data_IF_297979749931
#
_entry.id   IF_297979749931
#
_cell.length_a   1.000
_cell.length_b   1.000
_cell.length_c   1.000
_cell.angle_alpha   90.00
_cell.angle_beta   90.00
_cell.angle_gamma   90.00
#
_symmetry.space_group_name_H-M   'P 1'
#
loop_
_entity.id
_entity.type
_entity.pdbx_description
1 polymer ?
#
# COMPACT_ATOMS: atom_id res chain seq x y z
N UNK A 1 -18.87 -31.82 -15.34
CA UNK A 1 -17.28 -30.90 -15.33
C UNK A 1 -16.49 -31.05 -16.17
N UNK A 2 -16.48 -30.63 -17.48
CA UNK A 2 -16.13 -31.14 -18.60
C UNK A 2 -14.26 -31.14 -18.64
N UNK A 3 -14.07 -32.00 -18.54
CA UNK A 3 -12.30 -32.19 -18.84
C UNK A 3 -11.69 -32.05 -20.26
N UNK A 4 -11.44 -30.67 -20.29
CA UNK A 4 -11.29 -30.20 -21.65
C UNK A 4 -10.20 -31.10 -21.95
N UNK A 5 -10.42 -31.86 -22.99
CA UNK A 5 -9.89 -33.31 -23.61
C UNK A 5 -9.52 -32.58 -25.23
N UNK A 6 -8.26 -32.87 -25.39
CA UNK A 6 -8.40 -32.17 -26.73
C UNK A 6 -7.48 -33.11 -27.84
N UNK A 7 -7.49 -33.68 -29.07
CA UNK A 7 -6.88 -34.77 -29.91
C UNK A 7 -6.16 -33.93 -31.06
N UNK A 8 -4.72 -34.42 -31.15
CA UNK A 8 -3.75 -33.60 -32.09
C UNK A 8 -3.10 -34.52 -32.82
N UNK A 9 -2.34 -34.19 -34.04
CA UNK A 9 -2.24 -35.16 -35.11
C UNK A 9 -0.37 -34.65 -35.35
N UNK A 10 0.38 -35.85 -35.62
CA UNK A 10 1.61 -35.68 -35.45
C UNK A 10 2.18 -35.85 -36.83
N UNK A 11 2.92 -34.74 -37.18
CA UNK A 11 3.37 -34.45 -38.98
C UNK A 11 5.03 -34.71 -39.28
N UNK A 12 5.45 -35.24 -38.08
CA UNK A 12 7.28 -34.53 -38.74
C UNK A 12 8.36 -36.01 -38.29
N UNK A 13 9.23 -36.32 -38.40
CA UNK A 13 10.44 -37.20 -37.86
C UNK A 13 11.72 -36.58 -37.22
N UNK A 14 12.03 -37.35 -36.19
CA UNK A 14 13.01 -36.61 -35.18
C UNK A 14 14.64 -37.34 -35.64
N UNK A 15 15.50 -36.36 -35.46
CA UNK A 15 17.18 -36.45 -35.86
C UNK A 15 17.54 -36.73 -34.35
N UNK A 16 18.70 -37.86 -34.57
CA UNK A 16 19.05 -38.93 -33.41
C UNK A 16 19.83 -37.94 -32.54
N UNK A 17 20.27 -36.48 -33.13
CA UNK A 17 21.50 -35.97 -32.50
C UNK A 17 21.53 -35.05 -31.27
N UNK A 18 19.59 -35.39 -31.16
CA UNK A 18 18.98 -34.02 -30.23
C UNK A 18 18.16 -35.29 -29.18
N UNK A 19 19.00 -36.09 -28.69
CA UNK A 19 18.28 -37.55 -28.19
C UNK A 19 17.85 -37.65 -26.38
N UNK A 20 18.53 -36.89 -25.63
CA UNK A 20 17.47 -36.42 -24.36
C UNK A 20 15.82 -36.27 -24.95
N UNK A 21 15.98 -35.58 -26.28
CA UNK A 21 14.84 -34.58 -26.15
C UNK A 21 13.23 -35.08 -26.39
N UNK A 22 12.85 -36.17 -26.14
CA UNK A 22 11.27 -36.49 -26.53
C UNK A 22 11.35 -37.51 -26.37
N UNK A 23 10.20 -38.03 -25.74
CA UNK A 23 9.64 -39.24 -24.56
C UNK A 23 10.04 -40.60 -24.59
N UNK A 24 10.60 -40.78 -25.55
CA UNK A 24 11.55 -42.15 -26.55
C UNK A 24 9.96 -42.11 -27.67
N UNK A 25 9.27 -41.50 -27.58
CA UNK A 25 8.14 -41.60 -28.39
C UNK A 25 7.97 -41.03 -29.68
N UNK A 26 8.47 -42.34 -30.81
CA UNK A 26 8.27 -42.28 -31.94
C UNK A 26 6.98 -42.25 -32.50
N UNK A 27 6.38 -41.78 -32.83
CA UNK A 27 4.73 -41.97 -33.53
C UNK A 27 4.89 -41.84 -34.82
N UNK A 28 4.02 -42.62 -35.59
CA UNK A 28 4.20 -42.82 -37.00
C UNK A 28 2.96 -41.31 -37.42
N UNK A 29 3.12 -40.87 -38.53
CA UNK A 29 2.53 -39.77 -39.11
C UNK A 29 0.93 -40.33 -38.65
N UNK A 30 0.11 -39.14 -38.58
CA UNK A 30 -1.43 -39.33 -38.98
C UNK A 30 -1.66 -40.18 -37.24
N UNK A 31 -0.69 -40.40 -36.32
CA UNK A 31 -1.09 -40.91 -35.10
C UNK A 31 -1.78 -39.46 -34.44
N UNK A 32 -2.92 -40.22 -33.78
CA UNK A 32 -3.57 -39.20 -32.79
C UNK A 32 -3.56 -39.37 -31.25
N UNK A 33 -3.07 -38.08 -30.46
CA UNK A 33 -2.40 -38.43 -29.20
C UNK A 33 -4.00 -37.67 -28.31
N UNK A 34 -4.79 -38.24 -27.78
CA UNK A 34 -5.14 -37.62 -26.63
C UNK A 34 -4.28 -37.27 -25.33
N UNK A 35 -4.82 -35.48 -25.45
CA UNK A 35 -4.49 -34.57 -23.90
C UNK A 35 -5.63 -34.77 -22.93
N UNK A 36 -4.99 -35.11 -21.90
CA UNK A 36 -6.26 -34.93 -20.74
C UNK A 36 -5.59 -33.77 -19.46
N UNK A 37 -6.08 -33.41 -18.29
CA UNK A 37 -5.62 -32.44 -17.22
C UNK A 37 -4.36 -30.91 -17.60
N UNK A 38 -5.07 -30.63 -18.97
CA UNK A 38 -4.25 -29.38 -19.37
C UNK A 38 -4.36 -28.17 -18.45
N UNK A 39 -2.58 -28.05 -18.49
CA UNK A 39 -2.23 -27.01 -17.64
C UNK A 39 -1.21 -26.20 -18.21
N UNK A 40 -1.10 -24.84 -17.70
CA UNK A 40 0.44 -23.90 -17.92
C UNK A 40 0.13 -23.30 -19.24
N UNK A 41 -0.89 -23.21 -19.85
CA UNK A 41 -1.02 -22.78 -21.44
C UNK A 41 -0.14 -21.34 -21.63
N UNK A 42 1.08 -21.55 -22.23
CA UNK A 42 1.67 -20.30 -23.11
C UNK A 42 2.44 -20.24 -24.45
N UNK A 43 2.46 -18.70 -24.72
CA UNK A 43 2.64 -18.87 -26.13
C UNK A 43 4.05 -18.88 -26.13
N UNK A 44 4.82 -19.74 -26.98
CA UNK A 44 6.25 -19.85 -26.90
C UNK A 44 6.76 -18.13 -27.59
N UNK A 45 8.11 -18.37 -26.74
CA UNK A 45 8.89 -16.79 -26.92
C UNK A 45 9.43 -16.45 -28.33
N UNK A 46 9.44 -17.81 -29.14
CA UNK A 46 10.31 -17.30 -30.40
C UNK A 46 9.60 -17.28 -31.37
N UNK A 47 8.41 -18.47 -31.23
CA UNK A 47 7.15 -18.48 -32.39
C UNK A 47 6.27 -18.04 -31.58
N UNK A 48 5.62 -17.03 -32.34
CA UNK A 48 4.23 -16.67 -32.05
C UNK A 48 2.93 -17.44 -32.28
N UNK A 49 3.16 -18.24 -33.20
CA UNK A 49 2.04 -19.42 -33.82
C UNK A 49 2.28 -21.09 -32.43
N UNK A 50 3.16 -21.03 -32.29
CA UNK A 50 3.59 -21.72 -30.94
C UNK A 50 2.87 -21.67 -29.50
N UNK A 51 2.76 -22.69 -29.04
CA UNK A 51 2.27 -22.77 -27.71
C UNK A 51 2.71 -23.94 -26.75
N UNK A 52 2.88 -23.71 -25.53
CA UNK A 52 3.04 -24.75 -24.58
C UNK A 52 2.09 -25.40 -23.72
N UNK A 53 1.70 -26.67 -22.93
CA UNK A 53 0.81 -26.88 -22.45
C UNK A 53 1.61 -27.82 -21.82
N UNK A 54 1.07 -28.66 -20.68
CA UNK A 54 1.71 -29.46 -19.30
C UNK A 54 0.56 -30.17 -19.51
N UNK A 55 0.15 -31.48 -19.73
CA UNK A 55 -0.79 -32.39 -20.17
C UNK A 55 -0.42 -33.87 -20.02
N UNK A 56 -1.22 -34.24 -19.51
CA UNK A 56 -2.07 -35.99 -19.06
C UNK A 56 -2.08 -36.95 -20.74
N UNK A 57 -1.31 -38.00 -20.85
CA UNK A 57 -1.97 -38.42 -22.12
C UNK A 57 -1.31 -40.18 -22.00
N UNK A 58 -2.13 -40.62 -22.97
CA UNK A 58 -1.87 -42.40 -23.16
C UNK A 58 -0.95 -42.51 -23.35
N UNK A 59 0.07 -43.53 -23.31
CA UNK A 59 1.25 -43.24 -24.42
C UNK A 59 1.28 -45.01 -24.56
N UNK A 60 0.83 -44.59 -26.22
CA UNK A 60 0.04 -46.09 -27.32
C UNK A 60 1.50 -46.98 -27.43
N UNK A 61 2.51 -47.17 -26.90
CA UNK A 61 3.33 -48.02 -26.55
C UNK A 61 3.68 -48.79 -24.88
N UNK A 62 3.16 -48.08 -24.09
CA UNK A 62 3.13 -48.43 -22.77
C UNK A 62 1.68 -48.83 -22.34
N UNK A 63 0.60 -48.36 -22.88
CA UNK A 63 -0.83 -48.08 -22.70
C UNK A 63 -1.32 -47.37 -21.21
N UNK A 64 0.01 -46.84 -20.55
CA UNK A 64 0.08 -46.19 -19.42
C UNK A 64 0.09 -44.47 -19.10
N UNK A 65 -1.01 -44.00 -18.41
CA UNK A 65 -1.15 -42.57 -18.45
C UNK A 65 0.25 -42.16 -18.02
N UNK A 66 0.56 -41.29 -19.02
CA UNK A 66 1.85 -40.57 -18.55
C UNK A 66 1.98 -38.93 -18.59
N UNK A 67 3.16 -37.91 -17.76
CA UNK A 67 2.67 -36.74 -18.47
C UNK A 67 3.89 -36.01 -18.82
N UNK A 68 3.60 -34.99 -19.35
CA UNK A 68 4.48 -34.63 -20.34
C UNK A 68 3.54 -33.36 -20.42
N UNK A 69 5.41 -32.25 -20.87
CA UNK A 69 4.90 -31.18 -21.69
C UNK A 69 4.76 -30.78 -23.12
N UNK A 70 4.18 -30.04 -23.75
CA UNK A 70 3.89 -30.19 -24.90
C UNK A 70 4.34 -29.16 -25.76
N UNK A 71 5.41 -29.19 -27.00
CA UNK A 71 4.88 -27.70 -27.93
C UNK A 71 4.36 -28.10 -28.82
N UNK A 72 3.08 -26.67 -29.14
CA UNK A 72 2.29 -27.26 -30.06
C UNK A 72 2.52 -26.44 -31.14
N UNK A 73 2.30 -26.66 -32.40
CA UNK A 73 2.56 -25.82 -33.06
C UNK A 73 1.42 -25.57 -34.10
N UNK A 74 0.95 -24.54 -34.00
CA UNK A 74 -0.35 -23.74 -34.80
C UNK A 74 -0.25 -23.80 -36.20
N UNK A 75 0.04 -24.31 -37.36
CA UNK A 75 0.75 -24.11 -38.35
C UNK A 75 -0.86 -23.87 -39.59
N UNK A 76 -1.58 -24.20 -38.59
CA UNK A 76 -2.81 -23.92 -39.20
C UNK A 76 -4.09 -24.66 -38.42
N UNK A 77 -5.79 -23.73 -37.73
CA UNK A 77 -6.15 -23.66 -37.24
C UNK A 77 -7.10 -25.16 -37.01
N UNK A 78 -7.10 -25.92 -38.18
CA UNK A 78 -7.63 -27.15 -38.63
C UNK A 78 -6.77 -28.42 -38.01
N UNK A 79 -5.43 -27.79 -38.38
CA UNK A 79 -4.10 -29.17 -38.17
C UNK A 79 -3.21 -28.53 -37.10
N UNK A 80 -3.26 -29.25 -35.85
CA UNK A 80 -2.24 -28.37 -34.71
C UNK A 80 -1.59 -29.94 -34.38
N UNK A 81 -0.34 -29.28 -34.70
CA UNK A 81 0.57 -30.32 -35.03
C UNK A 81 1.65 -29.88 -33.01
N UNK A 82 2.10 -31.41 -33.13
CA UNK A 82 2.70 -31.45 -31.66
C UNK A 82 4.43 -31.68 -32.20
N UNK A 83 5.19 -30.24 -32.12
CA UNK A 83 6.19 -30.51 -32.32
C UNK A 83 7.33 -31.10 -31.70
N UNK A 84 7.00 -31.15 -30.67
CA UNK A 84 7.85 -31.78 -29.26
C UNK A 84 6.89 -31.98 -27.70
N UNK A 85 7.46 -33.43 -27.26
CA UNK A 85 7.74 -33.54 -25.97
C UNK A 85 8.36 -33.62 -24.87
N UNK A 86 8.40 -33.18 -23.94
CA UNK A 86 9.64 -33.85 -22.84
C UNK A 86 9.21 -33.91 -21.68
N UNK A 87 9.71 -34.85 -20.80
CA UNK A 87 9.24 -35.04 -19.74
C UNK A 87 9.83 -33.85 -18.23
N UNK A 88 10.48 -33.15 -18.51
CA UNK A 88 11.04 -32.70 -17.40
C UNK A 88 10.79 -31.22 -17.88
N UNK A 89 11.85 -30.00 -17.15
CA UNK A 89 11.76 -29.07 -17.33
C UNK A 89 12.33 -28.31 -18.60
N UNK A 90 11.97 -27.81 -19.37
CA UNK A 90 12.47 -27.13 -20.38
C UNK A 90 13.88 -26.99 -20.13
N UNK A 91 14.69 -26.00 -19.19
CA UNK A 91 15.86 -26.21 -18.82
C UNK A 91 16.89 -26.98 -18.32
N UNK A 92 15.97 -28.05 -17.81
CA UNK A 92 16.89 -29.07 -17.95
C UNK A 92 17.22 -29.82 -19.22
N UNK A 93 16.11 -29.83 -19.70
CA UNK A 93 16.19 -30.36 -21.27
C UNK A 93 16.79 -29.44 -22.14
N UNK A 94 16.63 -28.43 -22.42
CA UNK A 94 18.01 -27.57 -22.90
C UNK A 94 19.31 -27.89 -22.62
N UNK A 95 19.91 -28.09 -21.27
CA UNK A 95 21.03 -28.11 -21.15
C UNK A 95 21.43 -29.69 -21.17
N UNK A 96 20.80 -30.69 -20.74
CA UNK A 96 21.16 -32.27 -21.32
C UNK A 96 21.52 -32.20 -22.88
N UNK A 97 20.35 -31.28 -23.38
CA UNK A 97 21.19 -31.53 -24.80
C UNK A 97 22.12 -30.82 -25.14
N UNK A 98 22.02 -29.70 -25.21
CA UNK A 98 23.25 -28.66 -25.47
C UNK A 98 24.75 -29.44 -25.23
N UNK A 99 24.63 -30.44 -24.01
CA UNK A 99 25.66 -30.93 -23.51
C UNK A 99 25.92 -31.65 -24.42
N UNK A 100 25.19 -32.41 -25.01
CA UNK A 100 25.33 -33.96 -25.29
C UNK A 100 25.69 -33.71 -27.27
N UNK A 101 25.08 -32.38 -27.41
CA UNK A 101 25.57 -31.85 -29.22
C UNK A 101 27.34 -31.86 -28.80
N UNK A 102 27.19 -30.53 -27.73
CA UNK A 102 28.96 -30.71 -27.76
C UNK A 102 29.63 -31.58 -27.47
N UNK A 103 29.38 -32.66 -26.82
CA UNK A 103 30.27 -33.95 -26.41
C UNK A 103 30.02 -35.20 -27.60
N UNK A 104 29.16 -34.74 -28.64
CA UNK A 104 29.23 -35.77 -29.76
C UNK A 104 30.28 -34.92 -30.83
N UNK A 105 29.89 -33.45 -31.12
CA UNK A 105 30.55 -32.63 -31.98
C UNK A 105 32.04 -32.61 -31.92
N UNK A 106 32.46 -32.87 -30.35
CA UNK A 106 34.07 -33.14 -29.86
C UNK A 106 34.07 -34.50 -29.67
N UNK A 107 33.54 -35.34 -30.28
CA UNK A 107 34.18 -37.26 -30.70
C UNK A 107 34.06 -37.85 -29.06
N UNK A 108 33.68 -37.27 -28.13
CA UNK A 108 33.78 -37.89 -26.65
C UNK A 108 32.74 -38.80 -26.65
N UNK A 109 31.68 -38.67 -26.95
CA UNK A 109 30.59 -39.80 -27.29
C UNK A 109 29.87 -40.11 -28.56
N UNK A 110 30.06 -41.49 -28.73
CA UNK A 110 29.35 -41.90 -29.94
C UNK A 110 27.61 -42.26 -29.85
N UNK A 111 27.16 -42.17 -31.85
CA UNK A 111 26.01 -42.43 -31.40
C UNK A 111 25.42 -43.82 -30.40
N UNK A 112 26.12 -44.55 -30.54
CA UNK A 112 25.78 -46.16 -29.93
C UNK A 112 25.30 -45.66 -28.54
N UNK A 113 26.99 -45.06 -27.82
CA UNK A 113 26.23 -44.14 -26.38
C UNK A 113 24.67 -43.31 -26.20
N UNK A 114 24.68 -42.55 -27.13
CA UNK A 114 23.66 -42.00 -26.88
C UNK A 114 21.90 -42.52 -27.27
N UNK A 115 22.42 -43.75 -27.92
CA UNK A 115 21.05 -44.69 -28.21
C UNK A 115 21.18 -45.26 -26.21
N UNK A 116 22.00 -45.86 -25.76
CA UNK A 116 22.61 -46.24 -24.04
C UNK A 116 22.08 -45.12 -23.43
N UNK A 117 22.76 -43.84 -23.44
CA UNK A 117 21.71 -43.01 -22.56
C UNK A 117 20.15 -42.49 -22.49
N UNK A 118 20.25 -42.91 -23.68
CA UNK A 118 18.10 -42.93 -23.97
C UNK A 118 17.50 -43.10 -22.81
N UNK A 119 17.96 -44.73 -22.54
CA UNK A 119 17.08 -45.48 -21.76
C UNK A 119 16.89 -44.88 -20.44
N UNK A 120 18.18 -44.25 -19.93
CA UNK A 120 18.55 -43.89 -18.50
C UNK A 120 17.71 -42.08 -18.85
N UNK A 121 17.26 -41.69 -19.76
CA UNK A 121 16.60 -40.55 -19.97
C UNK A 121 15.02 -41.29 -19.72
N UNK A 122 14.99 -42.01 -20.28
CA UNK A 122 13.31 -42.33 -20.78
C UNK A 122 12.74 -42.74 -19.16
N UNK A 123 13.48 -43.78 -18.55
CA UNK A 123 13.14 -43.97 -17.20
C UNK A 123 13.69 -43.20 -16.09
N UNK A 124 13.85 -42.11 -16.27
CA UNK A 124 14.10 -40.55 -15.50
C UNK A 124 15.05 -40.66 -14.51
N UNK A 125 15.97 -41.85 -14.54
CA UNK A 125 17.67 -41.41 -13.85
C UNK A 125 18.33 -40.27 -14.71
N UNK A 126 18.28 -40.18 -15.69
CA UNK A 126 18.68 -38.80 -16.06
C UNK A 126 18.34 -37.98 -16.29
N UNK A 127 18.40 -36.88 -15.25
CA UNK A 127 17.25 -35.58 -15.14
C UNK A 127 18.62 -34.57 -14.83
N UNK A 128 19.81 -34.49 -15.15
CA UNK A 128 21.06 -33.36 -14.85
C UNK A 128 22.09 -33.61 -15.52
N UNK A 129 22.82 -32.62 -15.96
CA UNK A 129 23.86 -32.65 -16.59
C UNK A 129 24.93 -33.30 -15.31
N UNK A 130 24.88 -33.15 -14.12
CA UNK A 130 25.98 -34.12 -13.04
C UNK A 130 25.05 -35.59 -13.59
N UNK A 131 24.14 -36.16 -13.50
CA UNK A 131 23.93 -37.56 -13.65
C UNK A 131 24.33 -37.80 -15.26
N UNK A 132 24.49 -36.82 -16.24
CA UNK A 132 25.32 -37.55 -17.89
C UNK A 132 26.56 -37.47 -17.24
N UNK A 133 27.16 -36.81 -17.05
CA UNK A 133 28.43 -36.99 -16.58
C UNK A 133 28.79 -38.27 -15.84
N UNK A 134 27.97 -38.84 -14.64
CA UNK A 134 28.18 -39.92 -13.87
C UNK A 134 27.41 -40.65 -14.40
N UNK A 135 26.96 -40.98 -15.23
CA UNK A 135 26.56 -42.05 -16.37
C UNK A 135 27.65 -42.35 -17.45
N UNK A 136 28.04 -41.29 -17.99
CA UNK A 136 29.33 -41.19 -19.00
C UNK A 136 30.46 -41.31 -18.83
N UNK A 137 30.98 -41.13 -17.03
CA UNK A 137 32.39 -41.80 -16.48
C UNK A 137 31.54 -43.26 -16.46
N UNK A 138 30.15 -43.70 -16.00
CA UNK A 138 30.23 -45.50 -15.54
C UNK A 138 30.42 -45.68 -16.93
N UNK A 139 30.27 -45.72 -18.32
CA UNK A 139 30.36 -45.84 -19.36
C UNK A 139 31.63 -46.39 -19.64
N UNK A 140 32.32 -45.02 -19.49
CA UNK A 140 33.79 -45.15 -19.40
C UNK A 140 34.63 -45.84 -18.60
N UNK A 141 33.93 -45.85 -17.44
CA UNK A 141 34.92 -47.08 -16.67
C UNK A 141 34.22 -48.16 -16.92
N UNK A 142 33.69 -48.57 -17.51
CA UNK A 142 33.66 -50.14 -18.37
C UNK A 142 35.09 -49.93 -19.41
N UNK A 143 35.29 -48.84 -20.14
CA UNK A 143 36.18 -48.72 -20.93
C UNK A 143 38.16 -48.31 -20.13
N UNK A 144 38.03 -48.16 -19.06
CA UNK A 144 39.75 -48.15 -18.41
C UNK A 144 39.88 -46.27 -18.07
N UNK A 145 38.80 -45.48 -18.45
CA UNK A 145 39.83 -43.97 -17.79
C UNK A 145 39.06 -43.68 -16.29
N UNK A 146 39.77 -43.56 -15.43
CA UNK A 146 39.39 -43.36 -14.04
C UNK A 146 39.25 -42.13 -13.15
N UNK A 147 40.35 -41.47 -13.62
CA UNK A 147 41.06 -40.22 -12.44
C UNK A 147 40.27 -39.25 -13.03
N UNK A 148 40.73 -38.70 -14.35
CA UNK A 148 40.31 -37.13 -14.44
C UNK A 148 39.20 -36.92 -14.50
N UNK A 149 37.95 -37.95 -14.88
CA UNK A 149 36.66 -37.55 -15.27
C UNK A 149 35.85 -38.02 -13.65
N UNK A 150 36.51 -38.14 -12.58
CA UNK A 150 35.66 -38.09 -11.14
C UNK A 150 36.16 -36.87 -10.56
N UNK A 151 37.69 -36.47 -11.06
CA UNK A 151 37.93 -35.16 -10.51
C UNK A 151 36.81 -33.76 -11.11
N UNK A 152 37.19 -34.20 -12.59
CA UNK A 152 36.12 -32.94 -13.10
C UNK A 152 34.37 -32.66 -12.64
N UNK A 153 34.02 -34.20 -12.90
CA UNK A 153 32.34 -34.17 -11.84
C UNK A 153 32.28 -33.47 -10.41
N UNK A 154 33.53 -33.99 -9.79
CA UNK A 154 32.95 -33.51 -8.12
C UNK A 154 33.28 -31.72 -8.75
N UNK A 155 34.29 -31.48 -9.57
CA UNK A 155 33.83 -29.68 -9.83
C UNK A 155 33.09 -29.05 -9.88
N UNK A 156 32.63 -30.17 -10.83
CA UNK A 156 31.01 -29.94 -11.56
C UNK A 156 30.37 -29.35 -10.66
N UNK A 157 29.71 -30.56 -9.79
CA UNK A 157 29.01 -30.71 -8.91
C UNK A 157 28.70 -29.67 -7.84
N UNK A 158 29.66 -29.14 -7.38
CA UNK A 158 30.13 -28.30 -6.43
C UNK A 158 29.92 -26.77 -7.30
N UNK A 159 30.16 -26.47 -8.67
CA UNK A 159 29.56 -25.43 -9.38
C UNK A 159 28.44 -25.63 -10.03
N UNK A 160 27.46 -26.36 -9.77
CA UNK A 160 26.15 -26.31 -10.29
C UNK A 160 25.31 -26.16 -8.69
N UNK A 161 25.92 -26.46 -7.49
CA UNK A 161 25.22 -26.77 -6.27
C UNK A 161 25.48 -24.79 -6.12
N UNK A 162 26.82 -24.58 -6.51
CA UNK A 162 26.94 -22.72 -5.97
C UNK A 162 26.07 -21.74 -6.89
N UNK A 163 25.99 -22.43 -8.36
CA UNK A 163 24.65 -22.12 -9.46
C UNK A 163 23.38 -21.72 -9.15
N UNK A 164 22.86 -23.15 -8.03
CA UNK A 164 21.45 -23.07 -7.87
C UNK A 164 21.56 -22.41 -6.74
N UNK A 165 22.20 -22.30 -5.36
CA UNK A 165 22.13 -21.31 -4.63
C UNK A 165 21.89 -19.74 -4.88
N UNK A 166 22.81 -19.67 -5.77
CA UNK A 166 23.13 -17.85 -6.10
C UNK A 166 21.27 -17.63 -7.37
N UNK A 167 21.01 -18.59 -8.38
CA UNK A 167 19.53 -18.29 -8.17
C UNK A 167 18.55 -18.39 -7.65
N UNK A 168 18.58 -18.94 -6.81
CA UNK A 168 17.88 -19.35 -5.39
C UNK A 168 17.83 -18.16 -4.68
N UNK A 169 18.88 -17.27 -4.70
CA UNK A 169 18.97 -15.74 -3.45
C UNK A 169 18.78 -14.58 -5.05
N UNK A 170 19.16 -15.00 -6.16
CA UNK A 170 18.51 -14.27 -7.19
C UNK A 170 16.92 -13.87 -6.92
N UNK A 171 16.12 -15.03 -6.85
CA UNK A 171 14.85 -15.62 -7.49
C UNK A 171 14.36 -14.67 -6.19
N UNK A 172 14.88 -14.81 -4.51
CA UNK A 172 13.96 -14.06 -3.72
C UNK A 172 14.25 -12.55 -3.79
N UNK A 173 15.40 -12.58 -4.13
CA UNK A 173 15.48 -10.94 -3.83
C UNK A 173 14.97 -10.03 -5.34
N UNK A 174 14.65 -10.65 -6.04
CA UNK A 174 13.68 -10.37 -7.49
C UNK A 174 12.40 -10.13 -7.33
N UNK A 175 11.99 -11.21 -5.84
CA UNK A 175 10.50 -11.64 -5.56
C UNK A 175 10.44 -9.87 -4.61
N UNK A 176 11.90 -9.54 -3.55
CA UNK A 176 11.72 -8.56 -2.33
C UNK A 176 11.58 -7.44 -3.05
N UNK A 177 12.23 -6.84 -4.50
CA UNK A 177 12.43 -5.96 -4.91
C UNK A 177 10.63 -5.42 -5.34
N UNK A 178 10.06 -6.66 -6.29
CA UNK A 178 8.51 -6.35 -6.49
C UNK A 178 7.60 -5.87 -5.28
N UNK A 179 7.65 -6.68 -4.34
CA UNK A 179 7.07 -6.24 -2.90
C UNK A 179 7.76 -4.65 -2.67
N UNK A 180 8.78 -4.46 -3.05
CA UNK A 180 9.33 -3.04 -2.37
C UNK A 180 8.69 -1.95 -3.45
N UNK A 181 8.43 -2.34 -5.20
CA UNK A 181 7.74 -1.56 -5.51
C UNK A 181 6.53 -1.30 -5.82
N UNK A 182 5.96 -2.60 -5.10
CA UNK A 182 4.20 -2.19 -5.46
C UNK A 182 4.52 -1.34 -3.87
N UNK A 183 4.87 -1.40 -2.68
CA UNK A 183 4.57 -0.46 -1.69
C UNK A 183 5.28 0.75 -1.58
N UNK A 184 6.25 1.26 -2.97
CA UNK A 184 6.18 2.42 -2.94
C UNK A 184 5.09 2.82 -4.21
N UNK A 185 4.47 2.33 -5.13
CA UNK A 185 3.38 3.08 -5.96
C UNK A 185 2.18 3.12 -4.70
N UNK A 186 1.71 2.06 -3.80
CA UNK A 186 0.68 2.41 -3.16
C UNK A 186 1.39 3.79 -1.73
N UNK A 187 2.36 4.08 -1.27
CA UNK A 187 2.53 4.96 -0.65
C UNK A 187 2.49 6.24 -1.25
N UNK A 188 3.27 5.89 -2.96
CA UNK A 188 2.80 7.69 -3.57
C UNK A 188 1.47 7.72 -4.18
N UNK A 189 0.81 6.64 -3.94
CA UNK A 189 -0.73 7.24 -4.48
C UNK A 189 -1.69 8.09 -3.04
N UNK A 190 -1.41 7.18 -1.92
CA UNK A 190 -1.34 7.76 -0.51
C UNK A 190 -1.27 9.04 -0.74
N UNK A 191 -0.02 9.27 -0.77
CA UNK A 191 0.47 10.79 -0.69
C UNK A 191 0.15 11.71 -1.29
N UNK A 192 -0.60 11.65 -2.72
CA UNK A 192 -0.87 12.46 -4.03
C UNK A 192 -2.86 12.44 -3.29
N UNK A 193 -3.17 11.59 -2.46
CA UNK A 193 -4.47 11.18 -2.09
C UNK A 193 -4.35 12.26 -0.96
N UNK A 194 -3.68 12.31 0.08
CA UNK A 194 -3.20 13.32 1.34
C UNK A 194 -2.99 14.58 0.57
N UNK A 195 -2.45 15.28 -0.44
CA UNK A 195 -2.26 16.19 -0.96
C UNK A 195 -3.61 16.95 -1.72
N UNK A 196 -4.28 16.31 -1.94
CA UNK A 196 -5.58 16.72 -2.43
C UNK A 196 -6.57 16.89 -1.43
N UNK A 197 -6.32 16.26 -0.32
CA UNK A 197 -7.13 16.57 0.90
C UNK A 197 -6.38 17.45 1.44
N UNK A 198 -5.38 17.97 1.97
CA UNK A 198 -5.07 18.92 2.44
C UNK A 198 -5.21 20.61 1.29
N UNK A 199 -5.12 20.10 0.30
CA UNK A 199 -5.65 21.44 -0.63
C UNK A 199 -7.46 21.70 0.07
N UNK A 200 -8.00 20.60 -0.01
CA UNK A 200 -9.10 20.84 -0.14
C UNK A 200 -9.79 21.25 1.58
N UNK A 201 -8.94 21.16 2.75
CA UNK A 201 -9.06 21.61 4.11
C UNK A 201 -8.30 23.50 4.07
N UNK A 202 -7.51 23.52 3.44
CA UNK A 202 -6.86 25.03 3.23
C UNK A 202 -8.01 25.74 2.10
N UNK A 203 -8.60 25.52 1.56
CA UNK A 203 -9.58 25.82 0.81
C UNK A 203 -10.77 26.55 1.53
N UNK A 204 -11.45 25.51 2.37
CA UNK A 204 -11.98 25.56 3.59
C UNK A 204 -11.88 26.46 4.68
N UNK A 205 -10.64 26.15 5.44
CA UNK A 205 -10.15 27.27 5.92
C UNK A 205 -10.19 28.86 5.25
N UNK A 206 -9.58 29.25 4.40
CA UNK A 206 -9.97 30.34 3.68
C UNK A 206 -11.23 30.90 3.83
N UNK A 207 -12.33 29.93 3.27
CA UNK A 207 -13.75 30.45 3.67
C UNK A 207 -14.01 30.44 4.88
N UNK A 208 -13.72 29.65 6.07
CA UNK A 208 -13.86 30.47 7.30
C UNK A 208 -13.51 31.73 7.70
N UNK A 209 -12.40 31.75 7.38
CA UNK A 209 -11.61 32.83 7.89
C UNK A 209 -12.36 34.08 7.63
N UNK A 210 -12.64 33.90 6.36
CA UNK A 210 -13.67 34.95 5.48
C UNK A 210 -15.27 35.35 6.11
N UNK A 211 -15.60 34.26 7.01
CA UNK A 211 -17.07 34.27 7.52
C UNK A 211 -16.64 34.80 9.07
N UNK A 212 -15.37 34.36 9.80
CA UNK A 212 -15.11 34.96 10.62
C UNK A 212 -14.97 36.24 10.60
N UNK A 213 -14.55 36.89 9.69
CA UNK A 213 -14.30 38.20 9.37
C UNK A 213 -15.35 39.00 9.59
N UNK A 214 -16.65 38.51 8.33
CA UNK A 214 -17.98 39.29 8.11
C UNK A 214 -18.58 38.99 9.63
N UNK A 215 -18.60 37.87 10.60
CA UNK A 215 -18.92 37.81 11.84
C UNK A 215 -18.37 38.85 12.80
N UNK A 216 -17.14 39.04 12.60
CA UNK A 216 -16.69 40.16 13.26
C UNK A 216 -16.65 41.42 13.11
N UNK A 217 -17.26 41.69 12.23
CA UNK A 217 -17.40 42.91 11.05
C UNK A 217 -18.75 43.19 11.37
N UNK A 218 -19.81 42.58 11.74
CA UNK A 218 -20.92 42.47 12.16
C UNK A 218 -21.32 43.06 14.02
N UNK A 219 -20.52 41.78 14.37
CA UNK A 219 -20.11 41.87 16.05
C UNK A 219 -20.05 43.61 16.37
N UNK A 220 -18.86 44.05 15.60
CA UNK A 220 -18.30 45.66 16.01
C UNK A 220 -19.61 46.70 15.78
N UNK A 221 -20.08 46.27 14.45
CA UNK A 221 -21.26 47.53 13.73
C UNK A 221 -22.70 47.36 15.06
N UNK A 222 -22.52 46.08 15.22
CA UNK A 222 -23.74 46.17 16.70
C UNK A 222 -23.44 46.51 18.13
N UNK A 223 -21.89 46.41 17.84
CA UNK A 223 -21.19 46.50 19.32
C UNK A 223 -21.48 48.26 19.34
N UNK A 224 -20.81 48.81 18.37
CA UNK A 224 -21.08 50.33 18.38
C UNK A 224 -22.58 50.79 18.27
N UNK A 225 -23.93 50.10 18.31
CA UNK A 225 -24.89 50.69 18.30
C UNK A 225 -25.11 50.81 19.93
N UNK A 226 -24.70 49.99 20.88
CA UNK A 226 -24.82 49.76 22.54
C UNK A 226 -24.14 50.10 23.77
N UNK A 227 -23.44 51.19 22.81
CA UNK A 227 -22.22 51.40 23.69
C UNK A 227 -21.65 53.19 23.56
N UNK A 228 -22.70 54.22 24.05
CA UNK A 228 -22.23 55.24 24.40
C UNK A 228 -22.63 55.56 26.00
N UNK A 229 -22.29 54.61 26.80
CA UNK A 229 -21.92 54.80 27.77
C UNK A 229 -20.71 55.29 28.14
N UNK A 230 -20.64 56.97 27.77
CA UNK A 230 -19.42 57.77 28.44
C UNK A 230 -18.95 56.90 29.95
N UNK A 231 -17.91 56.76 29.87
CA UNK A 231 -16.81 55.91 30.97
C UNK A 231 -17.04 57.89 31.54
N UNK A 232 -17.21 57.36 33.27
CA UNK A 232 -17.30 58.74 33.78
C UNK A 232 -15.71 58.70 34.26
N UNK A 233 -15.12 59.78 34.83
CA UNK A 233 -13.66 60.46 35.59
C UNK A 233 -13.50 59.31 36.35
N UNK A 234 -12.09 59.20 36.01
CA UNK A 234 -11.68 57.90 37.44
C UNK A 234 -12.28 58.82 39.25
N UNK A 235 -12.47 57.96 40.03
CA UNK A 235 -12.79 58.01 41.00
C UNK A 235 -12.59 56.87 42.42
N UNK A 236 -11.83 57.26 43.07
CA UNK A 236 -11.52 56.23 44.22
C UNK A 236 -12.41 55.53 44.81
N UNK A 237 -12.85 54.35 44.91
CA UNK A 237 -13.93 53.63 45.27
C UNK A 237 -13.39 53.31 47.14
N UNK A 238 -14.36 53.78 48.02
CA UNK A 238 -14.29 53.72 49.32
C UNK A 238 -15.01 52.04 49.44
N UNK A 239 -16.36 51.93 49.06
CA UNK A 239 -16.76 51.17 49.46
C UNK A 239 -17.69 50.39 48.69
N UNK A 240 -18.19 49.08 48.73
CA UNK A 240 -18.98 48.31 48.68
C UNK A 240 -19.58 47.26 49.24
N UNK A 241 -21.17 47.99 49.44
CA UNK A 241 -22.21 47.55 50.02
C UNK A 241 -23.48 46.68 49.16
N UNK A 242 -24.01 45.85 49.80
CA UNK A 242 -25.38 45.45 49.52
C UNK A 242 -26.75 45.86 49.89
N UNK A 243 -27.30 46.58 48.90
CA UNK A 243 -28.64 47.04 49.61
C UNK A 243 -29.46 46.78 48.87
N UNK A 244 -30.81 46.71 49.80
CA UNK A 244 -31.93 45.81 49.25
C UNK A 244 -33.16 47.40 48.96
N UNK A 245 -33.37 46.38 47.74
CA UNK A 245 -34.29 48.34 47.13
C UNK A 245 -35.35 47.27 46.89
N UNK A 246 -36.45 48.30 47.02
CA UNK A 246 -38.01 48.31 46.55
C UNK A 246 -38.16 48.41 45.10
N UNK A 247 -38.27 47.28 44.05
CA UNK A 247 -38.33 47.90 42.84
C UNK A 247 -39.65 47.73 42.50
N UNK A 248 -40.32 48.18 40.63
CA UNK A 248 -41.55 47.46 40.45
C UNK A 248 -42.39 45.81 40.59
N UNK A 249 -40.91 45.45 40.32
CA UNK A 249 -41.25 43.95 40.90
C UNK A 249 -40.88 43.07 42.00
N UNK A 250 -40.60 43.45 42.94
CA UNK A 250 -40.72 43.51 44.17
C UNK A 250 -39.45 44.32 45.21
N UNK A 251 -39.05 43.53 45.95
CA UNK A 251 -37.30 43.44 46.63
C UNK A 251 -36.22 42.96 46.04
N UNK A 252 -35.08 43.68 45.41
CA UNK A 252 -34.19 43.32 44.82
C UNK A 252 -32.94 43.85 45.33
N UNK A 253 -31.91 43.21 46.06
CA UNK A 253 -30.27 43.21 46.34
C UNK A 253 -29.73 44.13 44.94
N UNK A 254 -29.16 45.39 45.27
CA UNK A 254 -28.41 45.90 44.48
C UNK A 254 -26.88 46.41 44.97
N UNK A 255 -26.23 46.13 44.38
CA UNK A 255 -25.02 46.30 44.80
C UNK A 255 -24.53 48.23 44.78
N UNK A 256 -23.94 48.64 45.61
CA UNK A 256 -23.65 49.81 45.76
C UNK A 256 -22.75 49.95 45.72
N UNK A 257 -21.80 51.00 45.35
CA UNK A 257 -20.15 51.40 45.36
C UNK A 257 -20.08 53.49 45.84
N UNK A 258 -19.17 53.09 46.41
CA UNK A 258 -19.42 54.37 47.28
C UNK A 258 -17.81 54.82 47.16
N UNK A 259 -17.75 56.35 46.70
CA UNK A 259 -16.78 57.32 45.88
C UNK A 259 -16.23 57.73 46.97
N UNK A 260 -14.55 58.77 47.13
CA UNK A 260 -14.44 59.73 47.72
C UNK A 260 -15.03 60.78 47.28
N UNK A 261 -15.42 61.19 46.13
CA UNK A 261 -16.15 62.39 45.54
C UNK A 261 -17.90 62.59 46.37
N UNK A 262 -17.86 61.59 47.36
CA UNK A 262 -19.62 61.41 48.30
C UNK A 262 -20.19 60.62 47.28
N UNK A 263 -19.78 60.62 45.63
CA UNK A 263 -21.03 59.65 45.03
C UNK A 263 -21.23 58.64 45.12
N UNK A 264 -22.33 58.16 44.72
CA UNK A 264 -22.79 56.29 45.05
C UNK A 264 -23.42 56.29 43.39
N UNK A 265 -22.86 54.74 43.56
CA UNK A 265 -23.44 54.44 41.93
C UNK A 265 -23.88 53.17 42.64
N UNK A 266 -25.02 52.71 42.06
CA UNK A 266 -25.60 51.15 41.75
C UNK A 266 -26.05 50.23 40.71
N UNK A 267 -26.31 49.35 40.95
CA UNK A 267 -26.45 48.58 39.89
C UNK A 267 -27.51 47.16 40.33
N UNK A 268 -28.43 46.90 39.24
CA UNK A 268 -28.97 45.36 39.60
C UNK A 268 -28.50 44.39 38.23
N UNK A 269 -28.20 43.38 38.70
CA UNK A 269 -27.43 42.21 37.72
C UNK A 269 -28.45 41.30 38.15
N UNK A 270 -28.24 40.36 36.74
CA UNK A 270 -28.63 39.01 36.54
C UNK A 270 -28.00 38.03 37.87
N UNK A 271 -28.48 37.71 38.62
CA UNK A 271 -28.53 36.62 40.32
C UNK A 271 -26.89 35.70 39.94
N UNK A 272 -26.79 34.91 38.56
CA UNK A 272 -25.63 34.38 38.36
C UNK A 272 -24.46 34.77 37.78
N UNK A 273 -24.32 36.15 37.87
CA UNK A 273 -22.83 37.26 38.09
C UNK A 273 -23.08 37.75 39.17
N UNK A 274 -24.24 38.21 39.89
CA UNK A 274 -24.06 38.95 41.11
C UNK A 274 -22.86 38.75 42.04
N UNK A 275 -22.52 37.39 42.19
CA UNK A 275 -21.63 37.20 43.58
C UNK A 275 -20.24 37.39 43.18
N UNK A 276 -20.04 36.89 41.48
CA UNK A 276 -18.28 37.07 40.96
C UNK A 276 -18.45 38.62 40.96
N UNK A 277 -18.95 39.58 40.60
CA UNK A 277 -18.98 41.00 40.36
C UNK A 277 -18.90 41.38 41.89
N UNK A 278 -19.45 41.05 42.76
CA UNK A 278 -18.81 41.37 44.15
C UNK A 278 -17.98 41.40 44.61
N UNK A 279 -17.68 39.99 44.36
CA UNK A 279 -15.75 39.27 44.88
C UNK A 279 -14.86 40.08 44.20
N UNK A 280 -15.17 41.04 42.60
CA UNK A 280 -14.23 41.63 41.74
C UNK A 280 -14.14 42.78 42.38
N UNK A 281 -15.41 43.67 42.77
CA UNK A 281 -15.76 45.13 43.29
C UNK A 281 -14.99 45.26 44.74
N UNK A 282 -15.22 44.57 45.63
CA UNK A 282 -14.49 44.03 47.08
C UNK A 282 -13.25 44.27 46.81
N UNK A 283 -12.30 43.75 45.62
CA UNK A 283 -10.75 43.74 45.56
C UNK A 283 -10.81 44.73 44.70
N UNK A 284 -11.45 46.05 44.39
CA UNK A 284 -10.81 46.94 43.88
C UNK A 284 -11.24 48.31 44.75
N UNK A 285 -11.86 47.97 46.24
CA UNK A 285 -11.92 49.46 46.98
C UNK A 285 -10.28 49.72 47.66
N UNK A 286 -10.23 51.48 47.46
CA UNK A 286 -8.94 52.17 47.77
C UNK A 286 -8.10 51.68 46.75
N UNK A 287 -8.62 51.85 44.92
CA UNK A 287 -8.09 52.05 43.76
C UNK A 287 -8.98 53.01 43.04
N UNK A 288 -8.12 53.96 41.90
CA UNK A 288 -8.76 54.52 41.48
C UNK A 288 -9.56 53.85 40.73
N UNK A 289 -11.10 53.59 40.15
CA UNK A 289 -11.84 53.07 39.38
C UNK A 289 -12.71 54.00 38.28
N UNK A 290 -13.37 53.64 37.25
CA UNK A 290 -14.12 54.25 36.58
C UNK A 290 -15.07 53.78 36.12
N UNK A 291 -16.30 54.18 35.97
CA UNK A 291 -17.88 52.91 36.01
C UNK A 291 -18.61 53.98 34.77
N UNK A 292 -19.19 53.12 33.91
CA UNK A 292 -20.04 53.43 32.72
C UNK A 292 -20.96 53.63 33.17
N UNK A 293 -21.62 54.96 32.84
CA UNK A 293 -23.09 55.15 33.26
C UNK A 293 -24.12 54.37 32.57
N UNK A 294 -25.28 53.52 32.71
CA UNK A 294 -26.75 53.33 32.46
C UNK A 294 -27.62 53.97 31.72
N UNK A 295 -27.68 55.11 32.58
CA UNK A 295 -28.90 56.57 32.18
C UNK A 295 -27.78 57.51 31.53
N UNK A 296 -28.99 58.10 30.37
CA UNK A 296 -28.43 59.34 29.85
C UNK A 296 -28.34 60.58 30.75
N UNK A 297 -27.66 61.38 30.82
CA UNK A 297 -27.43 62.42 31.45
C UNK A 297 -29.12 63.84 30.92
N UNK A 298 -29.74 63.30 30.02
CA UNK A 298 -30.70 64.24 29.42
C UNK A 298 -31.95 63.74 30.28
N UNK A 299 -32.22 63.04 30.82
CA UNK A 299 -33.25 62.14 31.58
C UNK A 299 -33.01 62.42 32.88
N UNK A 300 -33.77 63.95 33.30
CA UNK A 300 -34.56 64.62 34.72
C UNK A 300 -35.28 63.18 35.21
N UNK A 301 -34.71 62.46 36.13
CA UNK A 301 -35.39 61.29 37.05
C UNK A 301 -34.90 62.42 37.74
N UNK A 302 -35.40 63.51 38.86
CA UNK A 302 -35.33 63.30 40.04
C UNK A 302 -35.24 62.93 41.36
N UNK A 303 -34.98 61.43 41.35
CA UNK A 303 -34.32 60.88 42.44
C UNK A 303 -33.21 60.52 42.59
N UNK A 304 -32.48 61.56 43.51
CA UNK A 304 -31.38 61.19 44.58
C UNK A 304 -30.09 60.92 43.94
N UNK A 305 -29.60 61.62 43.75
CA UNK A 305 -28.04 61.45 43.44
C UNK A 305 -26.97 60.12 43.07
N UNK A 306 -28.11 59.43 42.52
CA UNK A 306 -27.30 58.10 42.29
C UNK A 306 -27.22 57.19 41.08
N UNK A 307 -26.12 56.91 40.39
CA UNK A 307 -26.20 56.73 38.79
C UNK A 307 -25.50 55.04 39.21
N UNK A 308 -26.92 54.86 38.02
CA UNK A 308 -27.00 53.19 37.34
C UNK A 308 -25.43 53.10 36.59
N UNK A 309 -25.06 52.21 36.94
CA UNK A 309 -23.80 51.63 36.27
C UNK A 309 -23.66 50.08 35.61
N UNK A 310 -22.89 49.63 34.17
CA UNK A 310 -22.64 48.74 34.13
C UNK A 310 -21.75 47.99 33.85
N UNK A 311 -20.57 48.43 34.34
CA UNK A 311 -19.46 48.02 34.84
C UNK A 311 -18.29 48.77 34.96
N UNK A 312 -17.15 48.44 35.93
CA UNK A 312 -16.34 49.20 36.62
C UNK A 312 -15.27 48.82 35.87
N UNK A 313 -13.87 49.51 35.54
CA UNK A 313 -12.50 49.15 35.42
C UNK A 313 -11.33 49.95 36.16
N UNK A 314 -10.50 49.47 36.30
CA UNK A 314 -9.57 50.08 37.09
C UNK A 314 -9.15 51.29 35.70
N UNK A 315 -8.62 52.91 36.47
CA UNK A 315 -7.97 53.45 35.97
C UNK A 315 -6.46 53.31 35.54
N UNK A 316 -5.90 53.63 34.48
CA UNK A 316 -4.87 53.31 33.99
C UNK A 316 -4.08 54.45 34.49
N UNK A 317 -4.79 55.62 34.80
CA UNK A 317 -3.49 57.07 34.88
C UNK A 317 -3.84 57.12 36.58
N UNK A 318 -3.23 58.12 36.66
CA UNK A 318 -3.13 57.95 38.46
C UNK A 318 -3.47 59.77 38.39
#
# INVERSE_FOLDING_TARGET
>A
MDTDTQIFELTNHVRLDSLPLRYGLLLDRGCKLELSDIENHRVDDKDKDAYHIDAKFINPKTNRIETGHFVIGANNPRRVTIVTIYKHSVQTEWDLSTHMTKLRGDGSITPEQLVELHSYYKNGTLRSVSQLIDKLSDLKSKSGIKEGLRASSKELSKKDETIKNTSQALRKTNQALEVARKEKNHAQSAQNQAERERDKVLEKNKELSSQMQDIHNKVKATSSSWVTSDWLDPVSLIEVKIETESTRSGEKDALVLYFDDGSRRKTYWDPATFNIRKGIYKKLKGRLVQTNVANQPDVEWQYSGTKWFNGVRLSNNP
#
